data_IF_210862521325
#
_entry.id   IF_210862521325
#
_cell.length_a   1.000
_cell.length_b   1.000
_cell.length_c   1.000
_cell.angle_alpha   90.00
_cell.angle_beta   90.00
_cell.angle_gamma   90.00
#
_symmetry.space_group_name_H-M   'P 1'
#
loop_
_entity.id
_entity.type
_entity.pdbx_description
1 polymer ?
#
# COMPACT_ATOMS: atom_id res chain seq x y z
N UNK A 1 -0.40 3.71 -26.69
CA UNK A 1 -0.06 1.79 -26.27
C UNK A 1 0.65 1.70 -28.08
N UNK A 2 2.05 1.51 -27.34
CA UNK A 2 2.36 0.09 -28.32
C UNK A 2 1.47 -0.70 -28.69
N UNK A 3 0.04 -1.02 -29.21
CA UNK A 3 -1.30 -1.62 -29.57
C UNK A 3 -1.10 -3.07 -29.49
N UNK A 4 0.08 -3.68 -28.85
CA UNK A 4 -0.09 -5.02 -28.58
C UNK A 4 0.64 -5.70 -27.49
N UNK A 5 1.07 -4.54 -26.42
CA UNK A 5 1.31 -5.27 -24.87
C UNK A 5 0.37 -5.96 -24.16
N UNK A 6 -0.37 -6.98 -23.85
CA UNK A 6 -1.43 -7.75 -23.20
C UNK A 6 -0.21 -8.84 -21.96
N UNK A 7 -1.05 -8.54 -20.92
CA UNK A 7 -0.18 -9.32 -19.66
C UNK A 7 -0.60 -11.04 -19.83
N UNK A 8 -0.09 -11.75 -19.86
CA UNK A 8 -0.20 -12.89 -19.71
C UNK A 8 -0.77 -13.13 -18.55
N UNK A 9 -1.78 -14.05 -18.26
CA UNK A 9 -3.13 -14.09 -17.24
C UNK A 9 -3.36 -15.56 -18.11
N UNK A 10 -2.31 -16.17 -18.04
CA UNK A 10 -3.09 -17.79 -18.68
C UNK A 10 -2.76 -18.73 -17.18
N UNK A 11 -2.34 -18.42 -16.28
CA UNK A 11 -1.81 -18.96 -14.65
C UNK A 11 -2.86 -18.32 -13.85
N UNK A 12 -3.40 -17.42 -14.39
CA UNK A 12 -4.75 -16.83 -13.12
C UNK A 12 -5.71 -18.42 -12.78
N UNK A 13 -6.22 -18.82 -11.67
CA UNK A 13 -6.94 -19.25 -11.35
C UNK A 13 -8.08 -18.89 -11.82
N UNK A 14 -9.28 -19.88 -12.17
CA UNK A 14 -10.52 -19.58 -12.82
C UNK A 14 -11.62 -18.82 -11.93
N UNK A 15 -11.35 -18.91 -10.58
CA UNK A 15 -11.86 -17.77 -9.62
C UNK A 15 -11.22 -16.26 -9.05
N UNK A 16 -10.29 -16.52 -9.31
CA UNK A 16 -9.15 -15.00 -9.51
C UNK A 16 -10.02 -14.35 -11.27
N UNK A 17 -10.49 -14.65 -11.66
CA UNK A 17 -10.64 -14.32 -13.01
C UNK A 17 -12.25 -13.84 -13.00
N UNK A 18 -12.92 -14.99 -12.41
CA UNK A 18 -14.65 -14.28 -12.06
C UNK A 18 -14.68 -13.50 -10.96
N UNK A 19 -13.23 -13.75 -10.29
CA UNK A 19 -13.12 -11.86 -9.32
C UNK A 19 -12.93 -10.43 -10.14
N UNK A 20 -12.27 -11.09 -10.87
CA UNK A 20 -11.53 -10.05 -11.78
C UNK A 20 -13.09 -9.77 -12.71
N UNK A 21 -13.54 -10.28 -13.42
CA UNK A 21 -14.78 -9.53 -13.89
C UNK A 21 -15.88 -9.40 -13.17
N UNK A 22 -16.19 -9.36 -12.27
CA UNK A 22 -16.93 -9.45 -10.94
C UNK A 22 -17.04 -7.80 -11.55
N UNK A 23 -15.64 -7.77 -10.66
CA UNK A 23 -14.85 -6.26 -10.10
C UNK A 23 -14.81 -5.02 -11.65
N UNK A 24 -14.73 -5.70 -12.55
CA UNK A 24 -15.02 -5.11 -13.92
C UNK A 24 -16.74 -4.27 -13.95
N UNK A 25 -17.53 -4.72 -14.23
CA UNK A 25 -19.00 -4.93 -14.61
C UNK A 25 -19.19 -3.62 -13.60
N UNK A 26 -19.71 -2.49 -14.17
CA UNK A 26 -20.42 -1.58 -14.26
C UNK A 26 -22.26 -2.17 -13.81
N UNK A 27 -22.52 -2.40 -14.75
CA UNK A 27 -23.85 -2.92 -14.63
C UNK A 27 -24.20 -4.58 -14.63
N UNK A 28 -25.61 -5.63 -14.00
CA UNK A 28 -25.67 -7.12 -14.31
C UNK A 28 -25.84 -7.33 -15.28
N UNK A 29 -26.65 -7.21 -16.49
CA UNK A 29 -27.02 -7.33 -17.69
C UNK A 29 -25.54 -7.72 -18.42
N UNK A 30 -24.22 -6.54 -18.33
CA UNK A 30 -23.15 -7.34 -18.95
C UNK A 30 -22.28 -8.66 -18.07
N UNK A 31 -22.88 -8.74 -16.71
CA UNK A 31 -22.19 -10.13 -15.79
C UNK A 31 -22.82 -11.26 -16.87
N UNK A 32 -24.04 -11.36 -16.82
CA UNK A 32 -24.73 -12.42 -17.53
C UNK A 32 -24.42 -13.29 -19.03
N UNK A 33 -24.11 -12.39 -19.63
CA UNK A 33 -23.72 -13.26 -20.71
C UNK A 33 -22.18 -13.58 -20.67
N UNK A 34 -21.17 -12.66 -20.25
CA UNK A 34 -19.69 -12.96 -20.03
C UNK A 34 -19.38 -14.58 -19.50
N UNK A 35 -20.66 -14.85 -18.06
CA UNK A 35 -20.13 -15.05 -16.96
C UNK A 35 -20.52 -17.06 -16.80
N UNK A 36 -21.39 -17.05 -17.95
CA UNK A 36 -22.02 -18.15 -17.77
C UNK A 36 -20.87 -19.28 -17.92
N UNK A 37 -19.89 -19.44 -18.60
CA UNK A 37 -18.75 -20.21 -19.06
C UNK A 37 -17.43 -20.14 -17.99
N UNK A 38 -17.77 -18.32 -16.99
CA UNK A 38 -16.88 -18.66 -16.20
C UNK A 38 -17.34 -19.30 -14.90
N UNK A 39 -18.92 -19.51 -14.88
CA UNK A 39 -19.37 -19.89 -13.49
C UNK A 39 -19.24 -21.63 -13.33
N UNK A 40 -18.47 -21.82 -14.33
CA UNK A 40 -19.07 -23.50 -14.42
C UNK A 40 -17.60 -24.07 -14.23
N UNK A 41 -17.48 -24.84 -13.10
CA UNK A 41 -16.47 -25.51 -12.30
C UNK A 41 -15.61 -24.43 -11.30
N UNK A 42 -16.28 -23.73 -11.31
CA UNK A 42 -15.85 -23.33 -9.97
C UNK A 42 -15.66 -23.50 -8.40
N UNK A 43 -14.34 -23.77 -7.62
CA UNK A 43 -14.29 -24.06 -6.32
C UNK A 43 -14.57 -22.95 -5.36
N UNK A 44 -15.69 -22.82 -5.13
CA UNK A 44 -16.22 -21.45 -4.13
C UNK A 44 -15.37 -21.38 -2.98
N UNK A 45 -14.44 -22.44 -2.45
CA UNK A 45 -13.90 -22.20 -1.35
C UNK A 45 -12.60 -21.68 -2.10
N UNK A 46 -11.75 -21.00 -3.06
CA UNK A 46 -10.99 -20.97 -2.93
C UNK A 46 -11.40 -19.75 -3.79
N UNK A 47 -12.41 -19.52 -4.27
CA UNK A 47 -12.98 -18.01 -4.42
C UNK A 47 -13.29 -17.44 -3.03
N UNK A 48 -13.57 -17.71 -2.14
CA UNK A 48 -13.90 -16.86 -1.06
C UNK A 48 -12.12 -17.11 -0.63
N UNK A 49 -11.55 -17.83 -0.76
CA UNK A 49 -10.17 -17.81 0.07
C UNK A 49 -9.36 -16.87 -0.63
N UNK A 50 -9.60 -16.46 -1.93
CA UNK A 50 -8.86 -15.47 -3.13
C UNK A 50 -9.59 -14.27 -2.77
N UNK A 51 -11.11 -14.11 -2.50
CA UNK A 51 -11.82 -12.87 -1.85
C UNK A 51 -11.24 -12.05 -0.60
N UNK A 52 -11.29 -13.27 0.58
CA UNK A 52 -10.52 -12.48 1.42
C UNK A 52 -9.22 -11.96 1.58
N UNK A 53 -8.22 -12.94 0.39
CA UNK A 53 -6.77 -12.11 0.44
C UNK A 53 -6.51 -11.13 -0.57
N UNK A 54 -7.64 -10.84 -1.22
CA UNK A 54 -7.52 -9.26 -2.08
C UNK A 54 -8.27 -8.21 -1.41
N UNK A 55 -9.12 -9.03 -0.42
CA UNK A 55 -9.21 -7.93 0.32
C UNK A 55 -10.72 -7.29 -0.48
N UNK A 56 -11.37 -7.71 -1.13
CA UNK A 56 -12.58 -6.98 -2.35
C UNK A 56 -13.68 -7.67 -1.70
N UNK A 57 -14.05 -8.06 -0.74
CA UNK A 57 -15.73 -9.20 -0.56
C UNK A 57 -16.48 -7.82 -0.31
N UNK A 58 -16.41 -6.44 0.33
CA UNK A 58 -17.31 -5.15 0.48
C UNK A 58 -17.92 -5.02 -0.95
N UNK A 59 -17.18 -5.05 -2.01
CA UNK A 59 -17.43 -4.54 -3.28
C UNK A 59 -18.28 -5.89 -3.69
N UNK A 60 -17.41 -6.97 -3.56
CA UNK A 60 -18.26 -8.46 -4.61
C UNK A 60 -19.77 -8.48 -3.11
N UNK A 61 -19.70 -7.97 -2.30
CA UNK A 61 -21.12 -8.21 -1.70
C UNK A 61 -22.33 -7.60 -2.56
N UNK A 62 -21.47 -6.03 -2.70
CA UNK A 62 -22.31 -5.34 -3.88
C UNK A 62 -23.20 -5.72 -4.80
N UNK A 63 -22.24 -6.11 -5.69
CA UNK A 63 -22.34 -7.28 -7.06
C UNK A 63 -22.92 -8.35 -7.26
N UNK A 64 -22.71 -8.95 -5.99
CA UNK A 64 -23.10 -10.30 -6.40
C UNK A 64 -24.81 -10.60 -5.80
N UNK A 65 -25.34 -9.18 -4.77
CA UNK A 65 -26.80 -9.22 -4.87
C UNK A 65 -27.27 -8.65 -6.10
N UNK A 66 -26.65 -8.18 -6.89
CA UNK A 66 -27.49 -7.68 -8.30
C UNK A 66 -27.69 -9.12 -9.45
N UNK A 67 -27.06 -10.29 -9.30
CA UNK A 67 -27.03 -11.66 -9.97
C UNK A 67 -27.85 -12.35 -9.27
N UNK A 68 -28.66 -13.15 -10.07
CA UNK A 68 -29.56 -14.38 -10.03
C UNK A 68 -29.01 -15.25 -8.80
N UNK A 69 -30.14 -15.67 -8.26
CA UNK A 69 -30.08 -16.14 -6.83
C UNK A 69 -28.99 -17.68 -7.34
N UNK A 70 -29.72 -18.13 -8.34
CA UNK A 70 -29.26 -19.67 -8.79
C UNK A 70 -27.80 -19.58 -9.12
N UNK A 71 -27.23 -18.38 -9.19
CA UNK A 71 -25.87 -18.62 -10.01
C UNK A 71 -24.97 -18.66 -9.22
N UNK A 72 -24.97 -18.37 -7.61
CA UNK A 72 -24.02 -18.16 -6.65
C UNK A 72 -24.28 -19.11 -5.63
N UNK A 73 -23.64 -19.95 -4.65
CA UNK A 73 -24.26 -21.05 -3.65
C UNK A 73 -24.42 -20.29 -2.37
N UNK A 74 -25.20 -20.36 -2.03
CA UNK A 74 -26.06 -19.65 -0.94
C UNK A 74 -25.17 -19.21 0.66
N UNK A 75 -23.80 -20.41 0.64
CA UNK A 75 -22.89 -19.87 1.66
C UNK A 75 -22.39 -18.91 1.12
N UNK A 76 -21.84 -18.57 -0.11
CA UNK A 76 -20.75 -17.62 -0.68
C UNK A 76 -20.98 -16.40 -0.35
N UNK A 77 -22.47 -16.06 -0.60
CA UNK A 77 -23.69 -14.97 -0.22
C UNK A 77 -23.68 -15.13 1.18
N UNK A 78 -23.90 -15.71 1.72
CA UNK A 78 -24.00 -15.45 3.39
C UNK A 78 -22.79 -15.19 4.00
N UNK A 79 -21.49 -16.02 3.64
CA UNK A 79 -20.15 -15.38 3.87
C UNK A 79 -19.89 -13.82 3.88
N UNK A 80 -19.59 -13.43 2.35
CA UNK A 80 -19.41 -11.97 1.97
C UNK A 80 -20.51 -11.02 2.66
N UNK A 81 -21.55 -11.57 2.92
CA UNK A 81 -22.58 -10.68 3.76
C UNK A 81 -22.03 -10.43 4.95
N UNK A 82 -21.70 -11.16 5.25
CA UNK A 82 -20.95 -11.49 6.90
C UNK A 82 -19.87 -10.89 7.01
N UNK A 83 -18.79 -11.18 6.00
CA UNK A 83 -17.44 -10.32 6.01
C UNK A 83 -17.65 -8.27 5.71
N UNK A 84 -18.39 -8.41 4.83
CA UNK A 84 -19.21 -6.55 4.53
C UNK A 84 -19.79 -6.16 6.00
N UNK A 85 -20.64 -7.05 6.97
CA UNK A 85 -21.31 -5.92 8.07
C UNK A 85 -20.36 -6.34 9.24
N UNK A 86 -19.15 -7.09 8.91
CA UNK A 86 -17.92 -6.56 9.96
C UNK A 86 -17.08 -5.68 9.34
N UNK A 87 -16.95 -5.77 8.23
CA UNK A 87 -16.20 -4.10 7.86
C UNK A 87 -16.87 -3.19 7.86
N UNK A 88 -18.25 -2.95 8.01
CA UNK A 88 -19.02 -1.75 8.58
C UNK A 88 -18.41 -1.19 9.51
N UNK A 89 -18.91 -2.36 10.47
CA UNK A 89 -18.16 -1.80 11.67
C UNK A 89 -17.28 -1.41 11.97
N UNK A 90 -16.18 -2.09 11.59
CA UNK A 90 -14.90 -1.94 11.74
C UNK A 90 -14.00 -0.47 11.63
N UNK A 91 -15.23 0.05 10.22
CA UNK A 91 -14.44 1.36 8.92
C UNK A 91 -15.52 2.35 10.11
N UNK A 92 -16.76 2.08 10.84
CA UNK A 92 -17.04 3.10 11.61
C UNK A 92 -16.41 2.90 12.84
N UNK A 93 -15.68 2.69 13.35
CA UNK A 93 -14.62 2.19 14.81
C UNK A 93 -13.72 3.30 14.36
N UNK A 94 -13.16 2.63 13.14
CA UNK A 94 -11.56 3.29 12.76
C UNK A 94 -12.42 5.06 12.57
N UNK A 95 -13.21 5.39 11.94
CA UNK A 95 -13.83 6.60 11.29
C UNK A 95 -13.97 7.59 12.86
N UNK A 96 -14.50 6.88 13.91
CA UNK A 96 -15.26 7.49 15.54
C UNK A 96 -13.51 8.35 15.90
N UNK A 97 -12.39 7.23 15.80
CA UNK A 97 -11.20 7.00 16.17
C UNK A 97 -10.39 8.11 15.49
N UNK A 98 -10.40 8.31 14.46
CA UNK A 98 -9.86 8.94 13.05
C UNK A 98 -9.98 10.56 13.34
N UNK A 99 -11.70 10.97 13.48
CA UNK A 99 -12.12 11.92 14.27
C UNK A 99 -11.41 12.34 15.63
N UNK A 100 -11.06 11.35 16.50
CA UNK A 100 -10.92 11.95 17.72
C UNK A 100 -9.42 12.16 17.93
N UNK A 101 -8.46 11.28 16.90
CA UNK A 101 -6.77 11.71 17.00
C UNK A 101 -6.63 13.44 16.49
N UNK A 102 -7.67 13.37 14.98
CA UNK A 102 -7.65 14.58 14.04
C UNK A 102 -7.63 15.58 14.89
N UNK A 103 -8.84 15.99 16.16
CA UNK A 103 -9.47 16.73 16.84
C UNK A 103 -8.11 17.25 18.14
N UNK A 104 -7.70 15.80 18.44
CA UNK A 104 -6.91 16.27 19.59
C UNK A 104 -5.42 16.87 19.04
N UNK A 105 -5.01 16.25 17.70
CA UNK A 105 -3.86 16.80 16.87
C UNK A 105 -3.97 18.14 16.67
N UNK A 106 -5.12 18.41 16.01
CA UNK A 106 -5.30 19.87 16.06
C UNK A 106 -5.31 20.78 17.08
N UNK A 107 -6.17 20.46 18.20
CA UNK A 107 -6.11 21.43 19.52
C UNK A 107 -4.66 21.36 20.26
N UNK A 108 -3.55 20.93 19.57
CA UNK A 108 -2.15 20.94 19.89
C UNK A 108 -1.14 21.29 19.10
N UNK A 109 -1.79 22.11 17.69
CA UNK A 109 -1.41 22.39 16.60
C UNK A 109 -0.61 21.09 15.66
N UNK A 110 -0.84 20.28 15.75
CA UNK A 110 0.01 19.13 14.94
C UNK A 110 -1.05 19.01 13.48
N UNK A 111 -0.01 18.93 12.52
CA UNK A 111 -1.00 19.06 11.16
C UNK A 111 -0.63 17.35 10.81
N UNK A 112 -2.00 16.79 10.24
CA UNK A 112 -1.92 16.01 10.43
C UNK A 112 -2.34 15.66 8.82
N UNK A 113 -2.29 14.61 7.92
CA UNK A 113 -2.21 14.28 6.80
C UNK A 113 -2.46 12.79 6.51
N UNK A 114 -4.14 12.58 6.44
CA UNK A 114 -4.38 11.36 6.33
C UNK A 114 -3.86 10.16 4.82
N UNK A 115 -3.56 9.23 4.95
CA UNK A 115 -2.69 8.42 3.86
C UNK A 115 -3.71 7.05 3.40
N UNK A 116 -4.38 6.85 4.31
CA UNK A 116 -5.29 5.65 4.03
C UNK A 116 -6.93 5.90 5.04
N UNK A 117 -6.58 4.49 5.78
CA UNK A 117 -8.22 4.73 6.37
C UNK A 117 -9.27 4.44 5.91
N UNK A 118 -10.53 5.39 6.70
CA UNK A 118 -12.07 5.72 6.11
C UNK A 118 -12.32 6.73 5.52
N UNK A 119 -11.12 7.81 5.36
CA UNK A 119 -11.32 8.93 5.12
C UNK A 119 -10.53 8.70 3.41
N UNK A 120 -9.93 7.85 2.72
CA UNK A 120 -9.92 7.22 2.00
C UNK A 120 -10.65 6.45 1.26
N UNK A 121 -11.67 5.98 1.81
CA UNK A 121 -12.65 5.08 1.58
C UNK A 121 -14.01 6.19 0.93
N UNK A 122 -14.35 7.28 2.25
CA UNK A 122 -14.93 8.56 1.64
C UNK A 122 -14.83 8.86 0.39
N UNK A 123 -13.84 9.32 0.55
CA UNK A 123 -13.30 9.61 -0.79
C UNK A 123 -13.12 9.32 -2.58
N UNK A 124 -12.28 7.62 -2.33
CA UNK A 124 -12.46 7.59 -3.58
C UNK A 124 -14.31 6.41 -3.70
N UNK A 125 -15.05 6.06 -2.50
CA UNK A 125 -15.72 5.41 -2.94
C UNK A 125 -17.34 5.58 -2.82
N UNK A 126 -17.19 7.26 -1.72
CA UNK A 126 -18.58 7.65 -1.44
C UNK A 126 -19.20 6.94 -0.22
N UNK A 127 -18.76 5.81 0.17
CA UNK A 127 -18.98 5.06 1.21
C UNK A 127 -17.84 4.07 2.01
N UNK A 128 -17.93 4.30 2.94
CA UNK A 128 -16.78 3.70 4.18
C UNK A 128 -16.79 2.32 3.85
N UNK A 129 -17.98 1.42 3.53
CA UNK A 129 -18.14 0.16 3.90
C UNK A 129 -17.38 -0.79 2.54
N UNK A 130 -17.02 0.11 1.50
CA UNK A 130 -16.55 -0.20 0.54
C UNK A 130 -15.36 -1.01 0.46
N UNK A 131 -14.71 -0.39 1.01
CA UNK A 131 -13.10 -0.34 1.51
C UNK A 131 -12.78 -0.93 2.40
N UNK A 132 -11.69 -2.00 2.69
CA UNK A 132 -11.26 -2.48 4.42
C UNK A 132 -10.28 -1.69 4.75
N UNK A 133 -9.92 -1.56 6.13
CA UNK A 133 -8.73 -1.25 6.58
C UNK A 133 -8.91 -1.88 7.58
N UNK A 134 -7.59 -1.98 8.24
CA UNK A 134 -6.81 -2.85 9.87
C UNK A 134 -6.54 -1.46 10.55
N UNK A 135 -6.58 -0.19 10.30
CA UNK A 135 -4.97 0.73 10.82
C UNK A 135 -5.86 2.38 10.25
N UNK A 136 -4.90 3.28 11.10
CA UNK A 136 -5.59 4.85 10.41
C UNK A 136 -4.24 5.03 10.24
N UNK A 137 -3.34 5.68 9.58
CA UNK A 137 -2.19 5.96 8.50
C UNK A 137 -2.74 7.31 8.52
N UNK A 138 -1.65 7.87 9.18
CA UNK A 138 -1.79 10.10 8.78
C UNK A 138 -0.16 10.22 8.68
N UNK A 139 0.00 11.36 7.93
CA UNK A 139 1.39 11.80 8.30
C UNK A 139 1.62 12.84 8.65
N UNK A 140 2.39 13.44 9.64
CA UNK A 140 3.28 14.64 10.10
C UNK A 140 4.41 14.96 10.07
N UNK A 141 4.61 16.36 10.27
CA UNK A 141 5.99 16.52 10.19
C UNK A 141 7.02 15.73 10.62
N UNK A 142 8.49 15.46 10.49
CA UNK A 142 9.11 15.00 11.35
C UNK A 142 9.02 15.51 12.99
N UNK A 143 9.28 16.52 13.18
CA UNK A 143 9.65 18.11 14.34
C UNK A 143 8.31 17.44 14.96
N UNK A 144 7.28 17.07 14.74
CA UNK A 144 6.25 17.13 15.27
C UNK A 144 5.68 15.58 16.09
N UNK A 145 7.24 14.79 15.69
CA UNK A 145 6.98 13.13 16.33
C UNK A 145 6.68 13.07 17.45
N UNK A 146 7.90 13.83 18.41
CA UNK A 146 7.73 13.95 19.96
C UNK A 146 6.89 14.01 20.33
N UNK A 147 5.96 15.35 20.30
CA UNK A 147 4.61 16.09 20.87
C UNK A 147 3.62 15.44 19.88
N UNK A 148 3.43 14.22 19.15
CA UNK A 148 2.69 13.67 18.70
C UNK A 148 2.70 11.98 19.57
N UNK A 149 3.71 11.47 20.09
CA UNK A 149 4.28 10.18 20.91
C UNK A 149 3.89 10.97 21.89
N UNK A 150 4.11 12.04 22.92
CA UNK A 150 3.39 12.14 23.96
C UNK A 150 2.20 12.01 23.94
N UNK A 151 0.85 13.09 22.85
CA UNK A 151 -0.32 13.26 23.17
C UNK A 151 -1.09 11.61 22.88
N UNK A 152 -0.40 10.59 22.07
CA UNK A 152 -0.72 8.86 22.11
C UNK A 152 -0.79 8.55 23.13
N UNK A 153 0.70 8.34 23.69
CA UNK A 153 0.45 7.92 25.10
C UNK A 153 -0.09 8.25 26.65
N UNK A 154 -0.65 9.83 26.35
CA UNK A 154 -1.82 10.11 26.92
C UNK A 154 -3.42 9.56 26.56
N UNK A 155 -3.26 9.34 25.53
CA UNK A 155 -4.50 8.42 25.05
C UNK A 155 -4.42 7.38 25.32
N UNK A 156 -3.71 6.77 25.60
CA UNK A 156 -3.51 4.74 26.00
C UNK A 156 -3.62 4.75 25.19
N UNK A 157 -2.26 4.95 24.13
CA UNK A 157 -1.79 4.23 23.02
C UNK A 157 -0.16 3.89 23.40
N UNK A 158 0.03 2.56 22.96
CA UNK A 158 1.62 2.18 23.28
C UNK A 158 2.10 1.95 21.89
N UNK A 159 3.49 2.38 21.71
CA UNK A 159 4.28 1.72 21.12
C UNK A 159 4.48 0.47 20.55
N UNK A 160 3.83 -0.04 19.26
CA UNK A 160 4.38 -1.12 19.18
C UNK A 160 5.48 -1.70 18.70
N UNK A 161 5.94 -0.78 17.62
CA UNK A 161 7.07 -1.09 17.51
C UNK A 161 9.10 0.01 17.91
N UNK A 162 9.40 -0.33 18.75
CA UNK A 162 10.92 0.24 18.79
C UNK A 162 12.29 0.26 17.72
N UNK A 163 12.35 0.82 16.89
CA UNK A 163 13.53 0.94 16.08
C UNK A 163 14.94 1.18 16.40
N UNK A 164 15.54 0.14 16.66
CA UNK A 164 17.00 -0.10 16.70
C UNK A 164 17.59 0.97 15.54
N UNK A 165 18.56 1.75 16.58
CA UNK A 165 19.16 2.81 15.30
C UNK A 165 20.67 3.13 15.62
N UNK A 166 21.64 3.25 14.40
CA UNK A 166 23.09 3.64 15.25
C UNK A 166 23.07 5.64 14.30
N UNK A 167 23.26 6.32 15.02
CA UNK A 167 23.50 7.77 14.38
C UNK A 167 22.14 8.27 13.81
N UNK A 168 21.26 7.77 14.53
CA UNK A 168 19.71 8.50 14.30
C UNK A 168 19.46 8.52 13.11
N UNK A 169 19.65 7.38 12.28
CA UNK A 169 19.48 6.92 10.51
C UNK A 169 18.20 5.85 10.49
N UNK A 170 16.93 6.30 11.65
CA UNK A 170 15.92 5.85 11.69
C UNK A 170 15.10 6.57 11.08
N UNK A 171 15.60 8.05 11.02
CA UNK A 171 14.46 8.94 10.63
C UNK A 171 14.36 8.75 8.73
N UNK A 172 15.60 8.42 8.68
CA UNK A 172 15.45 8.35 6.66
C UNK A 172 15.13 7.14 6.57
N UNK A 173 16.14 5.91 7.08
CA UNK A 173 15.61 4.64 7.16
C UNK A 173 14.00 3.92 6.90
N UNK A 174 13.39 4.58 8.10
CA UNK A 174 12.18 3.95 8.24
C UNK A 174 11.28 5.27 8.07
N UNK A 175 9.83 5.12 7.87
CA UNK A 175 8.89 6.29 7.49
C UNK A 175 7.91 6.24 8.43
N UNK A 176 7.56 5.15 9.35
CA UNK A 176 6.62 5.52 10.10
C UNK A 176 6.55 4.80 11.17
N UNK A 177 6.15 4.89 12.61
CA UNK A 177 6.22 4.07 13.84
C UNK A 177 4.51 3.34 13.68
N UNK A 178 4.16 2.67 14.80
CA UNK A 178 3.35 2.00 14.93
C UNK A 178 2.65 1.76 16.01
N UNK A 179 1.54 2.68 16.78
CA UNK A 179 0.85 2.36 18.12
C UNK A 179 -0.17 2.05 18.00
N UNK A 180 -0.27 0.98 18.89
CA UNK A 180 -1.94 0.19 19.36
C UNK A 180 -1.93 0.76 20.56
N UNK A 181 -3.59 0.50 20.57
CA UNK A 181 -4.32 0.83 21.66
C UNK A 181 -4.98 -0.45 22.33
N UNK A 182 -4.24 -1.04 23.30
CA UNK A 182 -5.00 -2.27 24.14
C UNK A 182 -6.56 -2.59 24.54
N UNK A 183 -7.34 -1.44 24.66
CA UNK A 183 -8.51 -1.49 24.95
C UNK A 183 -9.56 -1.19 23.29
N UNK A 184 -8.89 -0.16 23.08
CA UNK A 184 -9.46 0.09 22.15
C UNK A 184 -9.40 -0.91 20.88
N UNK A 185 -8.67 -1.78 20.70
CA UNK A 185 -7.77 -2.73 19.57
C UNK A 185 -7.78 -1.71 18.44
N UNK A 186 -7.43 -0.92 18.23
CA UNK A 186 -7.15 0.23 17.12
C UNK A 186 -5.45 0.56 16.84
N UNK A 187 -4.98 0.10 15.47
CA UNK A 187 -3.57 0.38 15.03
C UNK A 187 -3.68 2.09 14.58
N UNK A 188 -2.75 2.83 15.12
CA UNK A 188 -2.31 3.86 14.44
C UNK A 188 -1.08 3.90 13.47
N UNK A 189 -0.68 4.06 12.22
CA UNK A 189 0.80 4.61 12.04
C UNK A 189 0.27 5.85 11.64
N UNK A 190 1.86 6.71 12.50
CA UNK A 190 2.35 7.61 12.40
C UNK A 190 3.43 7.71 11.40
N UNK A 191 3.37 8.32 10.36
CA UNK A 191 3.93 8.41 9.28
C UNK A 191 4.91 9.84 9.29
N UNK A 192 6.24 10.22 8.89
CA UNK A 192 6.82 11.33 8.76
C UNK A 192 7.44 11.46 7.27
N UNK A 193 7.14 10.20 6.50
CA UNK A 193 7.61 9.81 5.17
C UNK A 193 6.34 9.48 4.68
N UNK A 194 6.10 8.99 3.23
CA UNK A 194 5.08 8.64 2.07
C UNK A 194 6.04 6.54 2.23
N UNK A 195 7.80 7.17 1.75
CA UNK A 195 8.20 5.87 1.46
C UNK A 195 9.49 5.60 2.72
N UNK A 196 9.91 4.28 2.46
CA UNK A 196 11.39 3.85 3.11
C UNK A 196 12.66 4.98 2.18
N UNK A 197 13.37 5.38 2.97
CA UNK A 197 14.30 6.03 2.39
C UNK A 197 15.36 4.84 1.62
N UNK A 198 15.96 5.53 1.03
CA UNK A 198 16.32 6.25 0.34
C UNK A 198 16.36 7.28 -0.51
N UNK A 199 15.11 6.97 -1.26
CA UNK A 199 13.98 7.61 -2.45
C UNK A 199 14.13 9.00 -1.76
N UNK A 200 13.76 9.88 -3.04
CA UNK A 200 13.27 11.46 -2.79
C UNK A 200 11.91 11.29 -2.96
N UNK A 201 10.86 12.25 -2.44
CA UNK A 201 9.86 12.35 -2.30
C UNK A 201 9.70 13.78 -2.12
N UNK A 202 8.10 14.15 -1.98
CA UNK A 202 7.77 15.13 -1.25
C UNK A 202 8.13 15.78 -0.06
N UNK A 203 8.02 17.05 0.26
CA UNK A 203 7.99 17.10 1.61
C UNK A 203 7.11 17.20 2.31
N UNK A 204 6.77 17.36 3.77
CA UNK A 204 5.48 17.60 4.32
C UNK A 204 4.89 18.48 3.62
N UNK A 205 5.46 19.74 3.81
CA UNK A 205 5.25 20.95 3.45
C UNK A 205 4.44 21.43 2.12
N UNK A 206 5.26 20.71 0.91
CA UNK A 206 4.59 20.43 -0.24
C UNK A 206 3.31 19.83 -0.53
N UNK A 207 2.94 18.55 0.42
CA UNK A 207 1.98 18.10 0.18
C UNK A 207 0.76 18.69 0.73
N UNK A 208 0.90 19.52 2.40
CA UNK A 208 0.04 20.42 2.61
C UNK A 208 -0.43 21.67 2.02
N UNK A 209 0.43 22.25 1.33
CA UNK A 209 -0.19 22.83 0.63
C UNK A 209 -0.73 22.70 -0.70
N UNK A 210 -1.28 21.40 -1.21
CA UNK A 210 -1.53 20.65 -1.74
C UNK A 210 -3.27 19.59 -1.33
N UNK A 211 -2.65 19.84 -0.61
CA UNK A 211 -4.03 18.87 0.57
C UNK A 211 -5.42 19.14 0.00
N UNK A 212 -5.93 18.17 -0.03
CA UNK A 212 -7.51 18.04 -0.07
C UNK A 212 -8.60 18.25 1.41
N UNK A 213 -9.31 18.30 1.52
CA UNK A 213 -10.55 18.28 2.72
C UNK A 213 -11.67 17.25 2.25
N UNK A 214 -11.57 16.74 3.71
CA UNK A 214 -12.43 15.63 3.37
C UNK A 214 -13.79 16.25 3.57
N UNK A 215 -14.91 15.34 3.47
CA UNK A 215 -16.17 15.73 3.58
C UNK A 215 -16.79 14.95 4.69
N UNK A 216 -16.02 13.72 5.01
CA UNK A 216 -16.67 12.42 5.69
C UNK A 216 -16.96 13.10 7.27
N UNK A 217 -16.36 13.93 8.09
CA UNK A 217 -16.62 14.39 9.43
C UNK A 217 -16.64 15.79 9.51
N UNK A 218 -17.16 16.20 10.75
CA UNK A 218 -17.87 17.57 10.88
C UNK A 218 -16.62 18.44 11.32
N UNK A 219 -15.49 17.62 11.57
CA UNK A 219 -13.98 18.23 11.63
C UNK A 219 -13.53 18.36 10.40
N UNK A 220 -12.33 19.35 9.95
CA UNK A 220 -11.25 19.42 9.05
C UNK A 220 -10.70 18.15 8.59
N UNK A 221 -10.61 17.64 8.56
CA UNK A 221 -9.69 15.94 7.70
C UNK A 221 -9.05 16.31 6.62
N UNK A 222 -7.76 16.42 6.52
CA UNK A 222 -6.67 16.54 5.41
C UNK A 222 -6.77 15.84 4.92
N UNK A 223 -6.25 14.99 3.60
CA UNK A 223 -5.56 14.30 2.85
C UNK A 223 -4.77 14.83 1.76
N UNK A 224 -3.77 14.05 1.10
CA UNK A 224 -2.85 14.06 0.22
C UNK A 224 -4.44 14.93 -1.13
N UNK A 225 -3.29 15.75 -1.92
CA UNK A 225 -4.16 16.46 -3.10
C UNK A 225 -4.26 15.24 -4.26
N UNK A 226 -5.18 14.76 -4.96
CA UNK A 226 -5.27 13.71 -5.89
C UNK A 226 -4.01 13.12 -6.95
N UNK A 227 -3.29 14.36 -7.19
CA UNK A 227 -1.95 13.86 -7.85
C UNK A 227 -0.81 13.47 -7.27
N UNK A 228 -0.59 13.73 -6.00
CA UNK A 228 0.06 13.41 -4.91
C UNK A 228 -0.39 11.68 -4.36
N UNK A 229 -1.91 11.74 -4.00
CA UNK A 229 -2.56 10.54 -3.75
C UNK A 229 -2.09 9.36 -4.77
N UNK A 230 -2.39 9.76 -6.34
CA UNK A 230 -1.77 8.75 -7.26
C UNK A 230 -0.21 8.37 -6.93
N UNK A 231 0.25 9.20 -6.57
CA UNK A 231 1.91 9.03 -6.54
C UNK A 231 2.03 7.80 -5.18
N UNK A 232 1.39 8.21 -4.89
CA UNK A 232 1.35 7.35 -3.27
C UNK A 232 0.95 5.95 -3.41
N UNK A 233 -0.24 6.33 -3.88
CA UNK A 233 -0.95 4.84 -4.10
C UNK A 233 -0.03 3.84 -4.74
N UNK A 234 0.55 4.21 -6.21
CA UNK A 234 0.93 3.75 -7.04
C UNK A 234 2.82 2.99 -6.74
N UNK A 235 3.06 3.81 -5.62
CA UNK A 235 4.30 3.64 -5.01
C UNK A 235 3.95 2.51 -3.98
N UNK A 236 2.72 2.37 -3.25
CA UNK A 236 2.46 1.64 -1.91
C UNK A 236 1.98 0.55 -2.69
N UNK A 237 1.21 0.33 -4.01
CA UNK A 237 1.05 -0.82 -4.34
C UNK A 237 2.15 -2.01 -4.99
N UNK A 238 3.09 -0.66 -5.84
CA UNK A 238 4.09 -1.37 -6.63
C UNK A 238 4.68 -2.24 -5.57
N UNK A 239 5.41 -1.54 -3.97
CA UNK A 239 6.20 -1.97 -2.96
C UNK A 239 5.32 -3.33 -2.51
N UNK A 240 4.25 -3.05 -2.21
CA UNK A 240 3.91 -4.63 -1.98
C UNK A 240 3.84 -5.71 -3.13
N UNK A 241 3.80 -5.59 -4.24
CA UNK A 241 4.02 -6.11 -5.53
C UNK A 241 2.22 -6.07 -6.02
N UNK A 242 1.78 -5.43 -5.62
CA UNK A 242 0.20 -5.30 -6.28
C UNK A 242 -0.49 -6.79 -5.68
N UNK A 243 0.18 -7.65 -4.18
CA UNK A 243 -0.69 -8.78 -3.82
C UNK A 243 -2.13 -8.76 -3.71
N UNK A 244 -2.78 -7.81 -3.33
CA UNK A 244 -3.84 -7.18 -3.06
C UNK A 244 -5.19 -6.36 -4.38
N UNK A 245 -5.66 -6.92 -4.81
CA UNK A 245 -6.28 -6.32 -5.63
C UNK A 245 -6.98 -5.15 -5.04
N UNK A 246 -7.72 -4.91 -4.17
CA UNK A 246 -8.13 -3.76 -3.66
C UNK A 246 -7.15 -2.59 -3.51
N UNK A 247 -5.46 -2.87 -3.76
CA UNK A 247 -4.89 -1.45 -4.36
C UNK A 247 -5.21 -0.99 -5.40
N UNK A 248 -5.38 -2.09 -6.76
CA UNK A 248 -5.71 -1.34 -8.13
C UNK A 248 -7.31 -0.78 -8.21
N UNK A 249 -8.33 -1.31 -7.68
CA UNK A 249 -9.61 -0.60 -7.34
C UNK A 249 -9.27 0.79 -6.50
N UNK A 250 -8.55 1.23 -5.38
CA UNK A 250 -8.62 2.54 -5.26
C UNK A 250 -7.47 3.23 -6.54
N UNK A 251 -6.88 2.82 -7.35
CA UNK A 251 -6.27 2.91 -8.53
C UNK A 251 -7.56 3.74 -9.25
N UNK A 252 -8.59 2.07 -9.73
CA UNK A 252 -9.79 2.87 -10.58
C UNK A 252 -10.57 3.41 -10.35
N UNK A 253 -10.89 3.96 -8.74
CA UNK A 253 -11.27 4.88 -8.57
C UNK A 253 -11.15 6.08 -8.62
N UNK A 254 -9.71 6.57 -8.27
CA UNK A 254 -9.28 7.37 -8.63
C UNK A 254 -9.65 8.62 -9.75
N UNK A 255 -9.27 6.94 -10.70
CA UNK A 255 -9.07 7.33 -12.06
C UNK A 255 -10.36 7.70 -12.32
N UNK A 256 -11.62 7.86 -11.59
CA UNK A 256 -13.10 8.44 -12.48
C UNK A 256 -12.96 9.51 -11.52
N UNK A 257 -12.60 10.15 -11.08
CA UNK A 257 -12.17 11.55 -10.79
C UNK A 257 -11.02 12.41 -11.09
N UNK A 258 -11.27 13.60 -11.34
CA UNK A 258 -10.42 14.67 -11.70
C UNK A 258 -8.96 14.70 -11.64
N UNK A 259 -7.98 14.25 -11.64
CA UNK A 259 -6.54 13.88 -11.73
C UNK A 259 -5.85 14.77 -12.62
N UNK A 260 -5.25 15.81 -12.44
CA UNK A 260 -4.51 16.59 -13.69
C UNK A 260 -2.69 15.35 -14.28
N UNK A 261 -3.23 14.53 -14.72
CA UNK A 261 -2.64 13.94 -15.53
C UNK A 261 -1.36 14.16 -15.94
N UNK A 262 -1.30 15.89 -15.86
CA UNK A 262 0.13 16.27 -16.57
C UNK A 262 1.25 16.42 -15.15
N UNK A 263 0.36 16.99 -14.66
CA UNK A 263 1.01 17.41 -13.18
C UNK A 263 1.24 15.73 -12.76
N UNK A 264 0.57 14.83 -12.32
CA UNK A 264 0.69 13.65 -11.85
C UNK A 264 2.39 12.83 -12.25
N UNK A 265 2.46 13.07 -13.67
CA UNK A 265 3.28 12.54 -14.15
C UNK A 265 4.85 13.56 -14.20
N UNK A 266 4.56 14.61 -14.21
CA UNK A 266 5.96 15.42 -13.86
C UNK A 266 6.27 14.91 -11.61
N UNK A 267 5.17 15.06 -11.10
CA UNK A 267 5.80 14.28 -9.96
C UNK A 267 6.26 13.10 -9.57
N UNK A 268 5.71 12.07 -10.70
CA UNK A 268 6.28 10.68 -10.88
C UNK A 268 7.63 10.79 -11.37
N UNK A 269 7.51 11.90 -12.04
CA UNK A 269 9.25 11.99 -12.95
C UNK A 269 10.29 12.53 -11.65
N UNK A 270 9.53 13.63 -11.36
CA UNK A 270 10.59 14.46 -10.36
C UNK A 270 10.93 13.43 -9.18
N UNK A 271 10.41 12.38 -9.07
CA UNK A 271 10.60 11.24 -7.82
C UNK A 271 11.25 9.88 -8.12
N UNK A 272 11.22 9.95 -9.79
CA UNK A 272 11.77 8.88 -9.74
C UNK A 272 11.27 7.49 -10.22
N UNK A 273 9.53 7.71 -10.10
CA UNK A 273 7.89 7.01 -10.05
C UNK A 273 7.50 6.45 -11.21
N UNK A 274 8.28 7.49 -12.38
CA UNK A 274 6.87 7.56 -13.77
C UNK A 274 6.84 5.97 -14.45
N UNK A 275 7.88 4.74 -14.15
CA UNK A 275 7.77 3.53 -14.57
C UNK A 275 6.62 2.61 -13.29
N UNK A 276 6.48 2.82 -12.39
CA UNK A 276 5.80 2.98 -11.19
C UNK A 276 4.41 2.92 -11.64
N UNK A 277 4.27 4.09 -11.54
CA UNK A 277 2.71 5.20 -12.56
C UNK A 277 2.49 4.48 -13.72
N UNK A 278 3.63 4.11 -14.42
CA UNK A 278 3.01 2.84 -15.33
C UNK A 278 2.50 2.25 -15.68
N UNK A 279 2.93 1.17 -14.24
CA UNK A 279 2.76 -0.58 -14.39
C UNK A 279 1.69 -0.07 -13.49
N UNK A 280 1.24 0.66 -12.42
CA UNK A 280 -0.41 0.75 -11.83
C UNK A 280 -1.16 1.10 -12.74
N UNK A 281 -0.94 1.89 -14.28
CA UNK A 281 -2.62 2.01 -15.00
C UNK A 281 -1.97 0.99 -15.69
N UNK A 282 -1.32 0.17 -16.16
CA UNK A 282 -1.09 -0.66 -17.16
C UNK A 282 -2.00 -2.21 -16.43
N UNK A 283 -1.80 -2.36 -15.08
CA UNK A 283 -2.47 -3.69 -14.18
C UNK A 283 -3.84 -2.97 -14.04
N UNK A 284 -4.40 -1.77 -13.64
CA UNK A 284 -5.94 -1.07 -13.70
C UNK A 284 -7.00 -1.34 -14.85
N UNK A 285 -6.27 -0.63 -16.28
CA UNK A 285 -6.35 -0.67 -17.46
C UNK A 285 -6.70 -2.29 -17.46
N UNK A 286 -5.61 -3.22 -17.35
CA UNK A 286 -6.36 -5.15 -18.30
C UNK A 286 -6.37 -5.61 -17.47
N UNK A 287 -6.24 -5.35 -15.85
CA UNK A 287 -7.39 -6.29 -14.97
C UNK A 287 -8.47 -6.10 -14.97
N UNK A 288 -8.96 -4.66 -14.44
CA UNK A 288 -10.49 -4.06 -13.83
C UNK A 288 -10.98 -3.37 -15.10
N UNK A 289 -10.40 -3.48 -16.50
CA UNK A 289 -10.88 -2.70 -17.40
C UNK A 289 -11.47 -0.92 -16.92
N UNK A 290 -10.57 -0.44 -17.04
CA UNK A 290 -10.62 0.90 -16.48
C UNK A 290 -10.58 1.61 -17.88
N UNK A 291 -11.16 3.01 -18.06
CA UNK A 291 -11.32 3.69 -19.16
C UNK A 291 -9.83 4.18 -19.70
N UNK A 292 -9.08 4.35 -20.77
CA UNK A 292 -7.97 5.09 -20.78
C UNK A 292 -8.61 6.56 -21.18
N UNK A 293 -7.39 7.47 -20.88
CA UNK A 293 -7.35 8.88 -20.91
C UNK A 293 -6.16 9.23 -21.95
N UNK A 294 -6.36 9.51 -23.36
CA UNK A 294 -5.23 9.85 -23.60
C UNK A 294 -4.02 10.70 -23.18
N UNK A 295 -4.17 11.64 -22.33
CA UNK A 295 -3.54 12.06 -21.28
C UNK A 295 -2.47 11.44 -20.63
N UNK A 296 -3.25 9.61 -19.98
CA UNK A 296 -1.82 9.28 -19.59
C UNK A 296 -1.34 7.89 -20.69
N UNK A 297 -1.60 8.67 -21.65
CA UNK A 297 -0.35 8.38 -22.98
C UNK A 297 0.97 8.19 -22.25
N UNK A 298 1.72 9.43 -22.23
CA UNK A 298 3.30 9.40 -21.59
C UNK A 298 3.65 8.11 -20.87
N UNK A 299 2.90 7.80 -19.38
CA UNK A 299 3.44 6.73 -18.40
C UNK A 299 2.97 5.37 -18.92
N UNK A 300 2.01 5.00 -20.12
CA UNK A 300 2.26 3.43 -20.71
C UNK A 300 2.89 3.15 -22.25
N UNK A 301 3.97 3.83 -22.42
CA UNK A 301 4.60 3.61 -23.09
C UNK A 301 6.37 2.97 -22.79
N UNK A 302 6.28 2.99 -21.72
CA UNK A 302 7.58 2.48 -21.00
C UNK A 302 8.01 1.27 -21.40
N UNK A 303 8.39 0.00 -21.68
CA UNK A 303 8.91 -1.06 -21.75
C UNK A 303 9.13 -1.68 -20.37
N UNK A 304 9.59 -0.58 -19.53
CA UNK A 304 10.03 -1.11 -18.24
C UNK A 304 8.29 -0.93 -17.32
N UNK A 305 7.65 0.25 -17.50
CA UNK A 305 6.37 -0.75 -16.75
C UNK A 305 5.30 -1.23 -17.22
N UNK A 306 5.48 -1.94 -18.52
CA UNK A 306 5.04 -3.25 -18.96
C UNK A 306 5.86 -4.64 -18.38
N UNK A 307 6.89 -4.41 -18.14
CA UNK A 307 7.82 -5.28 -17.88
C UNK A 307 7.00 -5.52 -16.09
N UNK A 308 7.61 -4.24 -16.05
CA UNK A 308 7.03 -4.30 -14.08
C UNK A 308 5.48 -5.05 -13.91
N UNK A 309 4.69 -4.77 -15.52
CA UNK A 309 2.99 -5.00 -14.77
C UNK A 309 3.06 -6.60 -14.96
N UNK A 310 4.19 -6.99 -16.08
CA UNK A 310 3.90 -8.78 -16.01
C UNK A 310 4.24 -8.94 -14.51
N UNK A 311 5.61 -8.80 -14.12
CA UNK A 311 6.38 -8.82 -13.07
C UNK A 311 5.29 -9.25 -11.53
N UNK A 312 4.25 -8.30 -12.16
CA UNK A 312 3.53 -7.76 -10.64
C UNK A 312 1.98 -9.23 -10.81
N UNK A 313 2.50 -9.65 -12.11
CA UNK A 313 1.01 -11.22 -11.68
C UNK A 313 1.13 -12.36 -11.16
N UNK A 314 2.57 -12.66 -11.06
CA UNK A 314 3.34 -13.76 -9.89
C UNK A 314 2.61 -13.39 -8.51
N UNK A 315 2.50 -12.24 -8.23
CA UNK A 315 1.76 -12.31 -6.94
C UNK A 315 0.74 -12.60 -6.91
N UNK A 316 0.01 -12.27 -7.76
CA UNK A 316 -1.90 -12.49 -7.82
C UNK A 316 -1.81 -14.16 -8.55
N UNK A 317 -0.75 -15.13 -9.38
CA UNK A 317 -1.05 -16.19 -9.39
C UNK A 317 -1.35 -17.21 -8.19
N UNK A 318 0.23 -16.87 -7.15
CA UNK A 318 0.28 -17.48 -6.09
C UNK A 318 -0.05 -17.29 -4.82
N UNK A 319 -1.25 -16.05 -4.76
CA UNK A 319 -1.91 -15.54 -3.59
C UNK A 319 -1.02 -15.15 -2.43
N UNK A 320 0.29 -14.67 -3.01
CA UNK A 320 1.02 -13.99 -1.80
C UNK A 320 1.17 -13.61 -0.71
N UNK A 321 1.20 -13.59 0.53
CA UNK A 321 1.14 -12.67 1.74
C UNK A 321 2.66 -12.73 2.12
N UNK A 322 2.54 -11.47 1.70
CA UNK A 322 4.25 -10.35 2.54
C UNK A 322 3.88 -10.30 3.99
N UNK A 323 2.48 -10.21 4.34
CA UNK A 323 2.54 -9.30 5.88
C UNK A 323 2.72 -10.10 6.77
N UNK A 324 2.59 -11.77 6.84
CA UNK A 324 2.91 -12.92 7.68
C UNK A 324 4.14 -13.63 7.85
N UNK A 325 4.67 -13.44 8.61
CA UNK A 325 6.21 -14.24 8.82
C UNK A 325 6.10 -15.19 9.17
N UNK A 326 7.33 -16.50 8.71
CA UNK A 326 7.96 -16.47 7.63
C UNK A 326 7.79 -16.32 6.72
N UNK A 327 8.46 -15.02 5.71
CA UNK A 327 7.85 -15.48 4.16
C UNK A 327 8.79 -16.61 3.32
N UNK A 328 8.10 -17.00 2.17
CA UNK A 328 8.79 -18.27 1.89
C UNK A 328 9.93 -17.69 1.23
N UNK A 329 11.17 -18.44 0.90
CA UNK A 329 12.44 -18.04 0.70
C UNK A 329 12.24 -17.81 -0.82
N UNK A 330 11.76 -18.63 -1.48
CA UNK A 330 11.38 -17.98 -2.83
C UNK A 330 10.67 -16.89 -3.19
N UNK A 331 9.64 -16.28 -2.59
CA UNK A 331 8.62 -15.71 -1.96
C UNK A 331 9.90 -14.29 -2.36
N UNK A 332 10.26 -14.50 -0.79
CA UNK A 332 11.65 -13.28 -0.39
C UNK A 332 12.49 -12.78 -1.12
N UNK A 333 13.23 -14.02 -1.72
CA UNK A 333 13.73 -13.56 -3.39
C UNK A 333 13.42 -13.16 -4.09
N UNK A 334 11.83 -13.12 -4.65
CA UNK A 334 11.25 -12.81 -5.64
C UNK A 334 11.27 -11.31 -5.47
N UNK A 335 10.92 -11.25 -4.31
CA UNK A 335 10.07 -10.20 -3.95
C UNK A 335 11.45 -8.73 -3.33
N UNK A 336 12.38 -9.52 -3.12
CA UNK A 336 13.85 -8.20 -2.90
C UNK A 336 14.33 -8.04 -4.67
N UNK A 337 14.00 -9.28 -5.16
CA UNK A 337 14.31 -8.61 -6.60
C UNK A 337 13.56 -7.60 -7.37
N UNK A 338 12.06 -8.09 -7.26
CA UNK A 338 10.89 -6.63 -7.25
C UNK A 338 11.27 -5.62 -6.75
N UNK A 339 11.51 -5.35 -5.43
CA UNK A 339 11.67 -4.14 -5.08
C UNK A 339 13.14 -3.18 -5.58
N UNK A 340 14.14 -3.93 -6.05
CA UNK A 340 15.32 -3.63 -6.52
C UNK A 340 15.15 -3.29 -8.35
N UNK A 341 14.22 -3.66 -8.56
CA UNK A 341 13.57 -3.47 -10.26
C UNK A 341 12.26 -2.59 -10.50
N UNK A 342 11.85 -2.00 -8.90
CA UNK A 342 11.84 -0.56 -8.95
C UNK A 342 11.94 0.46 -8.88
N UNK A 343 13.14 0.53 -8.49
CA UNK A 343 14.28 1.77 -8.26
C UNK A 343 14.70 2.10 -9.22
N UNK A 344 15.02 3.52 -9.72
CA UNK A 344 15.42 3.92 -10.64
C UNK A 344 17.32 3.72 -10.76
N UNK A 345 17.32 4.37 -11.79
CA UNK A 345 19.39 3.83 -11.52
C UNK A 345 19.95 5.29 -10.18
N UNK A 346 19.26 6.43 -10.06
CA UNK A 346 19.75 7.21 -9.31
C UNK A 346 19.18 6.59 -7.78
N UNK A 347 18.01 5.89 -7.39
CA UNK A 347 17.85 5.32 -6.47
C UNK A 347 18.44 4.13 -5.96
N UNK A 348 19.02 3.22 -7.52
CA UNK A 348 19.58 2.07 -7.02
C UNK A 348 21.02 2.28 -6.19
N UNK A 349 21.96 2.96 -6.98
CA UNK A 349 22.74 4.29 -6.73
C UNK A 349 23.22 4.54 -5.05
N UNK A 350 22.16 5.14 -4.88
CA UNK A 350 21.90 5.25 -2.96
C UNK A 350 21.56 4.39 -2.54
N UNK A 351 20.74 3.55 -3.09
CA UNK A 351 20.39 2.20 -2.05
C UNK A 351 21.45 1.33 -2.14
N UNK A 352 22.40 1.35 -3.08
CA UNK A 352 23.33 0.46 -2.89
C UNK A 352 24.42 1.28 -1.83
N UNK A 353 24.70 2.58 -1.64
CA UNK A 353 25.67 3.44 -1.20
C UNK A 353 25.00 3.43 0.22
N UNK A 354 24.00 3.18 0.19
CA UNK A 354 23.01 3.25 1.26
C UNK A 354 23.51 1.68 2.82
N UNK A 355 24.21 0.70 2.24
CA UNK A 355 24.78 -0.28 2.93
C UNK A 355 26.65 0.53 3.09
N UNK A 356 26.70 1.55 2.77
CA UNK A 356 27.88 1.84 3.96
C UNK A 356 27.87 2.78 5.04
N UNK A 357 26.67 2.68 4.82
CA UNK A 357 25.97 3.80 6.42
C UNK A 357 25.80 2.62 7.57
N UNK A 358 26.45 2.64 8.70
CA UNK A 358 26.31 1.87 9.88
C UNK A 358 24.70 1.10 10.08
N UNK A 359 24.67 0.06 10.68
CA UNK A 359 23.31 -0.72 10.99
C UNK A 359 23.74 -0.17 12.86
N UNK A 360 22.45 -0.57 13.45
CA UNK A 360 22.72 -1.31 14.40
C UNK A 360 23.10 -2.83 14.73
N UNK A 361 23.15 -4.02 14.20
CA UNK A 361 24.15 -4.61 14.29
C UNK A 361 25.66 -4.94 14.08
N UNK A 362 25.78 -3.10 13.94
CA UNK A 362 27.21 -2.89 13.93
C UNK A 362 28.21 -2.50 15.34
N UNK A 363 27.04 -1.73 15.85
CA UNK A 363 27.02 -1.77 17.30
C UNK A 363 26.69 -2.73 18.17
N UNK A 364 25.59 -3.81 18.16
CA UNK A 364 26.17 -5.37 18.50
C UNK A 364 26.72 -5.87 18.34
N UNK A 365 27.51 -6.13 17.03
CA UNK A 365 29.12 -6.45 16.97
C UNK A 365 30.15 -6.27 17.80
N UNK A 366 30.49 -4.64 17.70
CA UNK A 366 31.74 -3.64 18.34
C UNK A 366 31.06 -3.07 19.19
N UNK A 367 30.67 -3.12 20.37
CA UNK A 367 30.15 -1.51 21.25
C UNK A 367 31.34 -0.30 21.30
N UNK A 368 30.93 0.91 20.36
CA UNK A 368 31.89 2.18 21.06
C UNK A 368 30.60 3.01 21.22
N UNK A 369 31.31 4.08 22.36
CA UNK A 369 31.10 5.04 23.04
C UNK A 369 30.53 5.59 21.72
N UNK A 370 29.69 6.51 21.74
CA UNK A 370 28.76 7.54 21.19
C UNK A 370 29.49 8.45 20.28
N UNK A 371 30.74 8.89 21.16
CA UNK A 371 31.72 9.92 20.10
C UNK A 371 32.54 9.40 19.29
N UNK A 372 32.41 7.87 19.45
CA UNK A 372 33.55 6.65 18.06
C UNK A 372 32.32 6.58 17.06
N UNK A 373 31.15 6.84 17.57
CA UNK A 373 30.39 6.40 16.35
C UNK A 373 30.83 6.44 14.55
N UNK A 374 31.55 7.05 14.53
CA UNK A 374 31.56 7.73 13.40
C UNK A 374 32.82 6.66 12.89
N UNK A 375 33.54 5.89 13.81
CA UNK A 375 34.31 5.05 13.55
C UNK A 375 33.53 3.66 12.71
N UNK A 376 32.45 3.41 13.04
CA UNK A 376 31.56 2.51 12.06
C UNK A 376 31.54 2.25 10.65
N UNK A 377 31.88 3.34 10.04
CA UNK A 377 31.75 3.69 8.72
C UNK A 377 33.02 2.75 8.31
N UNK A 378 34.50 3.10 8.03
CA UNK A 378 35.65 2.67 8.11
C UNK A 378 35.42 0.92 8.34
N UNK A 379 34.91 0.74 9.85
CA UNK A 379 34.80 -0.55 9.85
C UNK A 379 33.49 -1.34 9.68
N UNK A 380 32.77 -1.07 9.07
CA UNK A 380 31.92 -2.04 8.78
C UNK A 380 32.20 -2.90 7.79
N UNK A 381 32.82 -3.12 6.54
CA UNK A 381 33.07 -4.03 5.79
C UNK A 381 33.96 -4.90 7.05
N UNK A 382 34.41 -4.74 7.71
CA UNK A 382 35.41 -5.73 8.55
C UNK A 382 34.51 -6.52 9.95
N UNK A 383 33.38 -5.42 9.86
CA UNK A 383 32.08 -6.10 11.11
C UNK A 383 31.38 -7.06 9.94
N UNK A 384 31.08 -6.95 9.23
CA UNK A 384 29.86 -7.37 8.12
C UNK A 384 30.67 -8.50 7.97
N UNK A 385 32.22 -8.67 7.73
CA UNK A 385 32.58 -9.84 6.99
C UNK A 385 32.67 -10.88 8.47
N UNK A 386 33.16 -10.15 9.97
CA UNK A 386 32.52 -10.67 10.91
C UNK A 386 32.19 -11.50 11.33
N UNK A 387 30.21 -11.23 11.24
CA UNK A 387 29.40 -11.59 11.18
C UNK A 387 28.80 -12.60 10.33
N UNK A 388 29.68 -12.69 9.43
CA UNK A 388 29.11 -13.79 8.03
C UNK A 388 30.36 -14.83 8.83
N UNK A 389 31.41 -14.71 9.18
CA UNK A 389 32.17 -16.02 9.45
C UNK A 389 31.41 -16.40 10.91
N UNK A 390 30.93 -15.47 11.66
CA UNK A 390 30.64 -16.08 12.68
C UNK A 390 29.14 -17.19 12.91
N UNK A 391 28.28 -16.34 11.78
CA UNK A 391 27.45 -16.98 11.29
C UNK A 391 27.88 -18.41 10.90
N UNK A 392 28.21 -18.83 10.03
CA UNK A 392 28.91 -20.01 9.52
C UNK A 392 29.71 -21.14 10.97
N UNK A 393 29.94 -20.73 12.22
CA UNK A 393 30.89 -20.94 12.99
C UNK A 393 29.86 -21.33 14.33
N UNK A 394 28.98 -21.21 14.48
CA UNK A 394 27.43 -21.82 14.73
C UNK A 394 27.15 -22.89 14.26
N UNK A 395 26.92 -24.44 14.71
CA UNK A 395 26.24 -25.41 14.45
C UNK A 395 24.73 -25.12 14.26
#
# INVERSE_FOLDING_TARGET
MDKNFRLDLSDLPKELRLILELLRSPNTENICVNSQDLLTDIDWDLFIAQTKHHRVYPILNTKIKLLDEDLIPPFVFQYLNQQYKKNTFQMLHLSAEMEQVCKLFSQEGIRTLFLKGPVLAQELYGDISLRTSSDVDFLIPIQELEQAEELLVKLGYEKDDYIETVLNDWRWRHHHVTYFHPYKRIKLEVHWRLNPGPGKEPTFNELWERKSRSTLTSSPIYLLGREDLFLFLVSHGARHGWSRLRWLIDIKQLMKQEVKWETAYKLLKSYGYHHVGGQGIILALQLLHTDFLDEMGPMLVSERSQRLAQEAIFYLETMVNLHTDPVPEDVARYHKHHLFSLMSYRQKFFFIISFLHPYPEDAETLPLPEKLHFLYFPLRPLLWAWRKTRKHALP
#
